data_IF_952164964335
#
_entry.id   IF_952164964335
#
_cell.length_a   1.000
_cell.length_b   1.000
_cell.length_c   1.000
_cell.angle_alpha   90.00
_cell.angle_beta   90.00
_cell.angle_gamma   90.00
#
_symmetry.space_group_name_H-M   'P 1'
#
loop_
_entity.id
_entity.type
_entity.pdbx_description
1 polymer ?
#
# COMPACT_ATOMS: atom_id res chain seq x y z
N UNK A 1 18.85 3.12 13.56
CA UNK A 1 18.46 1.92 12.81
C UNK A 1 17.12 1.04 13.59
N UNK A 2 16.70 0.19 13.75
CA UNK A 2 15.08 -0.22 14.42
C UNK A 2 15.48 -1.58 14.20
N UNK A 3 14.99 -2.51 15.07
CA UNK A 3 14.87 -3.82 15.09
C UNK A 3 13.43 -3.91 14.42
N UNK A 4 13.28 -4.96 13.48
CA UNK A 4 12.02 -5.25 12.81
C UNK A 4 10.93 -6.26 13.77
N UNK A 5 9.79 -5.99 13.29
CA UNK A 5 8.79 -6.82 13.38
C UNK A 5 8.79 -7.94 12.59
N UNK A 6 7.95 -9.03 13.07
CA UNK A 6 7.15 -10.65 12.33
C UNK A 6 8.47 -10.64 11.81
N UNK A 7 9.57 -11.25 12.38
CA UNK A 7 10.84 -12.07 12.08
C UNK A 7 10.71 -13.25 12.64
N UNK A 8 11.67 -14.25 12.15
CA UNK A 8 12.29 -15.51 13.16
C UNK A 8 13.98 -15.68 12.38
N UNK A 9 14.60 -15.72 13.75
CA UNK A 9 15.99 -16.14 13.10
C UNK A 9 15.87 -17.56 12.91
N UNK A 10 16.83 -18.41 12.00
CA UNK A 10 17.22 -19.80 12.23
C UNK A 10 18.59 -19.88 13.19
N UNK A 11 18.26 -20.64 14.25
CA UNK A 11 19.69 -20.91 15.37
C UNK A 11 20.84 -21.88 14.24
N UNK A 12 21.71 -21.56 14.41
CA UNK A 12 23.31 -21.45 13.99
C UNK A 12 23.73 -21.24 12.77
N UNK A 13 22.25 -20.69 12.02
CA UNK A 13 22.91 -20.32 10.70
C UNK A 13 22.86 -18.24 10.33
N UNK A 14 22.47 -17.73 11.18
CA UNK A 14 22.32 -16.21 11.62
C UNK A 14 20.82 -16.30 9.90
N UNK A 15 20.38 -16.65 9.73
CA UNK A 15 19.73 -16.70 8.53
C UNK A 15 18.28 -16.19 9.44
N UNK A 16 17.44 -15.15 8.85
CA UNK A 16 16.15 -14.77 8.84
C UNK A 16 15.06 -14.78 8.43
N UNK A 17 13.76 -15.27 8.84
CA UNK A 17 12.89 -15.40 7.78
C UNK A 17 11.89 -14.39 7.98
N UNK A 18 12.01 -13.33 7.00
CA UNK A 18 10.68 -12.15 7.23
C UNK A 18 9.23 -12.63 7.28
N UNK A 19 8.38 -12.54 7.69
CA UNK A 19 6.85 -13.05 8.15
C UNK A 19 6.39 -11.97 8.09
N UNK A 20 6.35 -10.34 7.34
CA UNK A 20 5.62 -9.23 7.47
C UNK A 20 4.79 -9.23 6.57
N UNK A 21 5.02 -10.09 5.26
CA UNK A 21 4.14 -10.26 3.79
C UNK A 21 4.53 -11.30 3.40
N UNK A 22 3.18 -11.80 2.31
CA UNK A 22 3.51 -12.91 1.55
C UNK A 22 4.86 -13.47 0.79
N UNK A 23 5.93 -12.70 0.86
CA UNK A 23 7.12 -12.82 0.40
C UNK A 23 8.34 -13.79 1.03
N UNK A 24 7.88 -13.80 2.43
CA UNK A 24 8.35 -14.72 3.48
C UNK A 24 10.34 -14.76 3.39
N UNK A 25 10.85 -13.38 2.81
CA UNK A 25 12.03 -13.55 2.39
C UNK A 25 13.25 -14.45 3.36
N UNK A 26 13.76 -15.16 2.89
CA UNK A 26 15.05 -15.85 3.71
C UNK A 26 16.12 -15.04 3.65
N UNK A 27 16.42 -13.99 4.72
CA UNK A 27 17.42 -12.92 4.34
C UNK A 27 19.17 -13.87 5.37
N UNK A 28 19.82 -13.63 4.47
CA UNK A 28 21.43 -14.24 4.79
C UNK A 28 22.31 -12.41 5.36
N UNK A 29 22.70 -12.96 6.07
CA UNK A 29 23.59 -11.66 7.10
C UNK A 29 24.13 -10.68 6.09
N UNK A 30 23.93 -9.98 6.31
CA UNK A 30 24.48 -8.52 5.30
C UNK A 30 23.53 -8.08 4.11
N UNK A 31 22.35 -9.13 4.20
CA UNK A 31 21.48 -8.38 2.67
C UNK A 31 20.26 -8.39 3.02
N UNK A 32 19.49 -7.86 2.14
CA UNK A 32 18.22 -7.75 2.14
C UNK A 32 17.02 -7.82 1.82
N UNK A 33 15.83 -8.09 2.56
CA UNK A 33 14.84 -8.75 1.14
C UNK A 33 14.39 -8.16 0.32
N UNK A 34 13.41 -8.75 -0.67
CA UNK A 34 12.95 -8.51 -1.89
C UNK A 34 12.72 -7.44 -2.04
N UNK A 35 12.55 -6.07 -0.66
CA UNK A 35 11.71 -5.30 -0.38
C UNK A 35 13.10 -4.08 -0.71
N UNK A 36 14.00 -4.42 -0.02
CA UNK A 36 15.06 -3.31 -0.48
C UNK A 36 15.03 -2.92 1.21
N UNK A 37 14.59 -2.54 1.85
CA UNK A 37 14.57 -1.88 3.09
C UNK A 37 14.56 -2.82 4.33
N UNK A 38 14.62 -3.93 4.13
CA UNK A 38 14.86 -4.96 5.51
C UNK A 38 16.03 -5.64 5.80
N UNK A 39 16.56 -5.35 6.39
CA UNK A 39 18.14 -6.38 6.58
C UNK A 39 18.45 -7.16 7.70
N UNK A 40 18.95 -8.36 7.08
CA UNK A 40 19.42 -8.89 8.50
C UNK A 40 21.08 -8.24 8.92
N UNK A 41 20.91 -8.07 10.01
CA UNK A 41 21.95 -7.79 10.58
C UNK A 41 22.57 -8.54 11.57
N UNK A 42 23.46 -9.15 11.61
CA UNK A 42 24.07 -10.77 12.77
C UNK A 42 22.85 -11.27 13.19
N UNK A 43 21.75 -11.90 12.52
CA UNK A 43 20.81 -12.37 13.17
C UNK A 43 19.57 -12.03 13.33
N UNK A 44 19.16 -10.11 13.33
CA UNK A 44 18.34 -9.56 13.63
C UNK A 44 17.88 -8.77 12.50
N UNK A 45 16.86 -9.35 11.92
CA UNK A 45 16.02 -8.19 10.95
C UNK A 45 16.00 -6.96 11.49
N UNK A 46 16.24 -5.84 10.68
CA UNK A 46 16.70 -4.38 10.72
C UNK A 46 15.81 -3.53 9.70
N UNK A 47 15.06 -2.36 10.23
CA UNK A 47 14.09 -2.14 8.95
C UNK A 47 16.01 -0.47 9.04
N UNK A 48 15.45 -0.49 7.90
CA UNK A 48 16.95 0.71 7.09
C UNK A 48 16.04 1.51 6.89
N UNK A 49 14.60 2.07 6.95
CA UNK A 49 13.51 3.15 6.51
C UNK A 49 12.81 4.01 7.79
N UNK A 50 13.17 3.07 8.74
CA UNK A 50 12.32 3.43 10.13
C UNK A 50 12.92 5.48 10.34
N UNK A 51 11.90 5.87 10.67
CA UNK A 51 12.04 7.50 10.88
C UNK A 51 12.63 8.10 9.42
N UNK A 52 12.44 7.56 8.58
CA UNK A 52 13.50 8.25 7.47
C UNK A 52 12.68 8.16 5.99
N UNK A 53 11.58 9.24 6.44
CA UNK A 53 10.43 9.71 5.15
C UNK A 53 11.04 9.82 4.25
N UNK A 54 10.95 10.06 2.72
CA UNK A 54 11.55 11.27 1.81
C UNK A 54 10.21 11.49 0.96
N UNK A 55 9.30 11.33 1.38
CA UNK A 55 8.16 11.78 0.89
C UNK A 55 7.27 12.20 2.36
N UNK A 56 6.85 13.93 2.41
CA UNK A 56 6.21 14.42 3.10
C UNK A 56 5.47 15.42 2.65
N UNK A 57 4.44 15.57 2.09
CA UNK A 57 3.31 16.09 1.65
C UNK A 57 1.94 16.70 2.62
N UNK A 58 1.16 17.69 2.17
CA UNK A 58 -0.03 17.67 2.76
C UNK A 58 -0.65 17.74 0.95
N UNK A 59 -1.52 17.45 1.02
CA UNK A 59 -2.90 16.73 0.09
C UNK A 59 -3.99 16.72 0.32
N UNK A 60 -5.43 17.54 -0.18
CA UNK A 60 -6.42 16.83 -0.66
C UNK A 60 -6.81 15.38 -0.30
N UNK A 61 -7.54 15.28 0.58
CA UNK A 61 -7.88 12.94 1.09
C UNK A 61 -7.75 12.37 -0.01
N UNK A 62 -8.75 13.49 -1.15
CA UNK A 62 -8.86 12.61 -2.19
C UNK A 62 -8.01 11.89 -3.36
N UNK A 63 -6.99 12.92 -3.41
CA UNK A 63 -5.80 12.16 -3.53
C UNK A 63 -5.30 10.94 -2.73
N UNK A 64 -5.76 10.36 -2.33
CA UNK A 64 -5.41 9.27 -1.46
C UNK A 64 -6.17 8.17 -1.71
N UNK A 65 -7.40 8.16 -3.26
CA UNK A 65 -8.33 7.99 -3.61
C UNK A 65 -9.42 7.64 -2.59
N UNK A 66 -9.35 8.74 -1.73
CA UNK A 66 -10.56 8.56 -0.55
C UNK A 66 -11.97 9.90 -0.75
N UNK A 67 -12.82 9.03 -1.26
CA UNK A 67 -14.05 9.75 -1.80
C UNK A 67 -15.19 9.98 -0.66
N UNK A 68 -15.35 8.98 0.26
CA UNK A 68 -16.55 8.63 1.37
C UNK A 68 -15.77 8.83 2.71
N UNK A 69 -14.41 9.09 3.20
CA UNK A 69 -14.04 9.37 4.04
C UNK A 69 -13.54 10.72 4.23
N UNK A 70 -14.32 11.31 5.20
CA UNK A 70 -14.12 12.95 5.64
C UNK A 70 -13.70 13.79 4.01
N UNK A 71 -14.53 13.96 3.08
CA UNK A 71 -14.05 14.42 2.41
C UNK A 71 -13.74 16.13 1.99
N UNK A 72 -12.91 16.48 1.45
CA UNK A 72 -12.53 18.19 1.48
C UNK A 72 -11.95 18.11 2.50
N UNK A 73 -11.11 16.92 3.09
CA UNK A 73 -10.26 17.17 4.28
C UNK A 73 -8.54 17.37 3.54
N UNK A 74 -7.74 18.10 4.42
CA UNK A 74 -6.35 17.97 4.14
C UNK A 74 -6.26 16.87 5.28
N UNK A 75 -4.70 16.11 4.63
CA UNK A 75 -3.99 15.12 5.41
C UNK A 75 -2.28 15.41 4.81
N UNK A 76 -1.68 14.69 5.96
CA UNK A 76 -0.15 14.66 6.19
C UNK A 76 0.17 13.42 5.34
N UNK A 77 0.61 13.21 4.12
CA UNK A 77 0.87 11.87 3.60
C UNK A 77 2.34 11.80 3.95
N UNK A 78 2.84 10.24 4.29
CA UNK A 78 3.72 10.53 4.04
C UNK A 78 4.66 9.11 3.47
N UNK A 79 5.63 8.84 2.90
CA UNK A 79 6.20 7.61 2.55
C UNK A 79 7.92 7.63 2.24
N UNK A 80 8.30 6.49 2.36
CA UNK A 80 9.95 6.05 2.36
C UNK A 80 9.67 5.19 1.31
N UNK A 81 11.32 4.73 1.59
CA UNK A 81 11.99 3.68 -0.01
C UNK A 81 11.38 2.35 0.62
N UNK A 82 11.75 1.78 -1.05
CA UNK A 82 10.83 0.52 -1.12
C UNK A 82 10.16 -0.04 -1.49
N UNK A 83 9.25 -1.36 -1.70
CA UNK A 83 7.98 -2.11 -2.12
C UNK A 83 8.47 -3.33 -2.40
N UNK A 84 7.29 -4.25 -1.44
CA UNK A 84 7.54 -5.61 -1.55
C UNK A 84 6.49 -6.18 -2.60
N UNK A 85 6.44 -5.44 -3.51
CA UNK A 85 5.77 -5.65 -5.09
C UNK A 85 6.70 -4.89 -5.85
N UNK A 86 6.98 -5.50 -7.22
CA UNK A 86 7.80 -5.61 -8.42
C UNK A 86 7.04 -4.99 -9.89
N UNK A 87 6.05 -4.24 -9.84
CA UNK A 87 5.13 -3.75 -10.45
C UNK A 87 5.41 -3.32 -12.00
N UNK A 88 5.72 -3.84 -13.02
CA UNK A 88 6.05 -2.84 -14.26
C UNK A 88 5.29 -1.61 -14.40
N UNK A 89 4.48 -1.34 -14.19
CA UNK A 89 3.70 -0.11 -14.18
C UNK A 89 3.57 0.66 -13.11
N UNK A 90 4.80 0.58 -11.87
CA UNK A 90 4.72 1.43 -10.76
C UNK A 90 4.81 2.83 -11.20
N UNK A 91 4.11 3.94 -10.65
CA UNK A 91 3.90 5.26 -10.94
C UNK A 91 5.22 5.72 -10.00
N UNK A 92 5.44 5.44 -8.92
CA UNK A 92 6.19 5.59 -7.76
C UNK A 92 7.80 5.01 -7.90
N UNK A 93 7.93 4.44 -9.01
CA UNK A 93 9.53 3.53 -9.10
C UNK A 93 10.78 4.08 -8.58
N UNK A 94 10.99 5.15 -8.72
CA UNK A 94 11.74 6.16 -8.27
C UNK A 94 12.20 6.38 -6.61
N UNK A 95 10.76 5.81 -5.84
CA UNK A 95 10.94 5.52 -4.46
C UNK A 95 10.44 4.35 -4.14
N UNK A 96 10.46 3.50 -5.02
CA UNK A 96 9.40 1.85 -5.03
C UNK A 96 10.45 1.28 -5.02
N UNK A 97 11.18 1.24 -6.40
CA UNK A 97 11.76 0.13 -6.97
C UNK A 97 13.52 0.26 -7.02
N UNK A 98 13.67 0.29 -5.60
CA UNK A 98 15.25 -0.09 -5.31
C UNK A 98 16.07 -0.78 -5.41
N UNK A 99 15.62 -1.85 -5.32
CA UNK A 99 16.58 -3.13 -5.19
C UNK A 99 18.08 -2.77 -5.56
N UNK A 100 18.49 -2.64 -6.84
CA UNK A 100 19.29 -2.27 -7.93
C UNK A 100 19.90 -1.09 -7.56
N UNK A 101 19.63 0.04 -6.45
CA UNK A 101 19.91 1.07 -6.51
C UNK A 101 20.65 1.09 -5.01
N UNK A 102 21.90 2.26 -5.61
CA UNK A 102 22.64 2.52 -4.13
C UNK A 102 22.31 3.68 -3.37
N UNK A 103 20.95 3.59 -2.30
CA UNK A 103 20.80 3.97 -1.27
C UNK A 103 21.50 4.54 -0.10
N UNK A 104 21.80 5.90 0.07
CA UNK A 104 22.68 6.18 1.23
C UNK A 104 21.38 6.28 2.24
N UNK A 105 20.94 5.40 2.59
CA UNK A 105 19.98 5.48 3.79
C UNK A 105 20.46 6.06 5.05
N UNK A 106 21.58 6.37 5.52
CA UNK A 106 22.45 7.27 6.55
C UNK A 106 22.21 8.69 6.13
N UNK A 107 22.35 9.07 5.19
CA UNK A 107 22.30 10.87 4.65
C UNK A 107 20.79 10.73 4.95
N UNK A 108 19.55 9.76 4.68
CA UNK A 108 18.34 10.30 5.03
C UNK A 108 18.00 11.03 6.27
N UNK A 109 17.32 12.27 5.98
CA UNK A 109 17.26 13.05 6.85
C UNK A 109 15.76 12.38 8.15
N UNK A 110 16.20 11.88 9.28
CA UNK A 110 15.17 11.58 10.79
C UNK A 110 14.51 12.02 10.47
N UNK A 111 13.01 11.98 10.62
CA UNK A 111 12.04 12.45 11.02
C UNK A 111 10.98 11.10 11.93
N UNK A 112 10.86 11.76 12.91
CA UNK A 112 10.70 10.92 14.65
C UNK A 112 8.67 10.37 14.46
N UNK A 113 8.27 9.38 14.68
CA UNK A 113 6.77 9.47 14.81
C UNK A 113 5.91 10.92 15.53
N UNK A 114 6.95 11.26 16.67
CA UNK A 114 6.31 12.65 17.11
C UNK A 114 6.63 13.64 16.46
N UNK A 115 7.37 13.95 15.74
CA UNK A 115 7.53 14.93 14.64
C UNK A 115 6.52 15.01 13.96
N UNK A 116 6.05 13.87 13.27
CA UNK A 116 4.98 13.88 11.90
C UNK A 116 3.98 14.27 13.26
N UNK A 117 3.14 13.50 14.08
CA UNK A 117 2.32 14.23 15.06
C UNK A 117 2.15 15.75 15.34
N UNK A 118 3.51 16.25 15.87
CA UNK A 118 3.40 17.64 15.44
C UNK A 118 3.30 18.49 14.63
N UNK A 119 3.52 17.93 13.68
CA UNK A 119 3.21 18.13 12.09
C UNK A 119 1.92 19.12 11.92
N UNK A 120 1.53 18.03 12.16
CA UNK A 120 0.05 18.20 12.20
C UNK A 120 -0.71 19.20 12.95
N UNK A 121 -0.60 19.02 14.49
CA UNK A 121 -0.92 19.93 15.10
C UNK A 121 -0.72 20.98 15.03
N UNK A 122 0.54 21.34 14.68
CA UNK A 122 0.95 22.65 14.17
C UNK A 122 0.46 23.22 13.15
N UNK A 123 -0.31 22.16 12.16
CA UNK A 123 -0.84 22.93 10.60
C UNK A 123 -2.36 23.04 11.22
N UNK A 124 -2.74 22.05 11.87
CA UNK A 124 -4.57 22.17 12.69
C UNK A 124 -5.03 20.96 11.39
N UNK A 125 -3.82 19.93 10.86
CA UNK A 125 -4.07 18.64 10.41
C UNK A 125 -5.00 18.01 11.20
N UNK A 126 -5.75 16.84 10.64
CA UNK A 126 -6.52 15.74 11.68
C UNK A 126 -6.07 14.17 11.10
N UNK A 127 -5.66 14.32 9.60
CA UNK A 127 -5.59 12.96 8.93
C UNK A 127 -3.99 12.95 9.23
N UNK A 128 -3.44 11.56 9.22
CA UNK A 128 -1.97 10.93 8.35
C UNK A 128 -2.47 10.17 7.53
N UNK A 129 -1.59 10.16 6.32
CA UNK A 129 -1.77 8.89 5.09
C UNK A 129 -0.25 8.33 5.51
N UNK A 130 -0.29 7.39 5.25
CA UNK A 130 0.90 6.32 5.18
C UNK A 130 0.48 5.86 3.34
N UNK A 131 1.69 6.29 2.49
CA UNK A 131 1.30 6.17 1.11
C UNK A 131 2.43 6.54 0.39
N UNK A 132 2.04 6.43 -1.02
CA UNK A 132 3.25 6.94 -2.09
C UNK A 132 3.87 5.60 -2.19
N UNK A 133 4.74 5.09 -1.71
CA UNK A 133 5.74 3.23 -1.51
C UNK A 133 4.59 2.43 -0.96
N UNK A 134 5.09 1.51 -0.48
CA UNK A 134 4.26 0.40 0.18
C UNK A 134 4.12 0.77 1.79
N UNK A 135 3.35 1.26 2.53
CA UNK A 135 3.34 0.88 3.95
C UNK A 135 3.54 -0.11 4.54
N UNK A 136 3.34 -1.11 4.50
CA UNK A 136 3.58 -2.42 4.84
C UNK A 136 4.85 -2.49 5.15
N UNK A 137 6.12 -1.93 4.33
CA UNK A 137 7.28 -2.34 4.85
C UNK A 137 8.05 -1.74 5.57
N UNK A 138 7.56 -0.24 5.68
CA UNK A 138 7.91 0.75 6.93
C UNK A 138 6.65 0.45 8.11
N UNK A 139 6.96 -0.51 8.55
CA UNK A 139 5.49 -1.17 9.32
C UNK A 139 6.22 -0.74 10.41
N UNK A 140 7.34 -0.83 11.44
CA UNK A 140 7.55 0.01 12.69
C UNK A 140 7.46 1.36 12.89
N UNK A 141 7.24 2.26 11.92
CA UNK A 141 7.42 3.58 11.79
C UNK A 141 5.86 4.04 11.55
N UNK A 142 5.30 3.25 10.78
CA UNK A 142 3.60 3.47 10.37
C UNK A 142 2.71 3.10 12.00
N UNK A 143 3.02 2.01 12.32
CA UNK A 143 2.45 1.72 13.98
C UNK A 143 2.51 2.87 14.82
N UNK A 144 4.12 2.99 15.13
CA UNK A 144 4.43 3.95 16.03
C UNK A 144 4.07 5.00 16.31
N UNK A 145 3.96 5.74 14.72
CA UNK A 145 2.76 6.79 14.46
C UNK A 145 1.81 7.08 14.34
N UNK A 146 1.40 5.55 14.07
CA UNK A 146 -0.78 5.65 13.84
C UNK A 146 -1.24 5.68 16.00
N UNK A 147 -0.21 4.77 16.40
CA UNK A 147 -0.32 5.21 18.32
C UNK A 147 -0.42 6.19 18.55
N UNK A 148 0.48 6.90 18.12
CA UNK A 148 0.68 8.29 18.72
C UNK A 148 -0.67 9.13 17.57
N UNK A 149 -0.78 9.27 16.65
CA UNK A 149 -1.97 10.08 16.30
C UNK A 149 -3.08 9.51 16.82
N UNK A 150 -3.51 8.04 17.33
CA UNK A 150 -4.47 8.11 17.71
C UNK A 150 -4.98 8.47 19.64
N UNK A 151 -3.83 8.96 19.99
CA UNK A 151 -3.59 9.61 21.68
C UNK A 151 -3.80 11.31 21.13
N UNK A 152 -3.38 11.59 19.97
CA UNK A 152 -4.13 12.65 19.75
C UNK A 152 -5.18 13.23 19.09
N UNK A 153 -5.79 12.32 18.74
CA UNK A 153 -7.50 12.20 17.96
C UNK A 153 -6.88 12.62 16.13
N UNK A 154 -5.96 12.55 15.65
CA UNK A 154 -5.80 12.16 14.73
C UNK A 154 -5.98 11.13 14.22
N UNK A 155 -6.49 10.96 12.88
CA UNK A 155 -7.12 9.73 12.11
C UNK A 155 -5.87 9.17 10.82
N UNK A 156 -5.87 7.97 11.25
CA UNK A 156 -4.97 7.08 10.07
C UNK A 156 -5.20 6.74 8.85
N UNK A 157 -4.70 6.69 7.63
CA UNK A 157 -4.97 6.20 6.41
C UNK A 157 -4.15 5.75 6.09
N UNK A 158 -4.41 4.53 5.36
CA UNK A 158 -3.37 3.08 4.66
C UNK A 158 -3.60 2.94 3.60
N UNK A 159 -2.78 3.66 2.48
CA UNK A 159 -2.79 3.34 0.88
C UNK A 159 -1.99 2.29 0.22
N UNK A 160 -2.46 0.86 0.16
CA UNK A 160 -1.15 -0.32 -0.11
C UNK A 160 -1.95 -0.83 -1.24
N UNK A 161 -1.05 -1.95 -1.35
CA UNK A 161 -1.44 -2.78 -2.24
C UNK A 161 -1.95 -4.27 -1.74
N UNK A 162 -1.76 -4.06 -0.47
CA UNK A 162 -2.76 -5.27 0.08
C UNK A 162 -1.74 -6.56 1.01
N UNK A 163 -0.12 -6.53 0.12
CA UNK A 163 0.35 -7.82 0.01
C UNK A 163 1.19 -7.64 1.64
N UNK A 164 0.12 -7.99 2.59
CA UNK A 164 0.96 -8.06 4.14
C UNK A 164 0.30 -9.30 5.08
N UNK A 165 0.93 -10.40 5.63
CA UNK A 165 0.59 -11.15 5.93
C UNK A 165 -0.80 -10.72 7.69
N UNK A 166 -1.43 -12.51 7.95
CA UNK A 166 -2.74 -11.78 8.57
C UNK A 166 -2.27 -11.18 10.31
N UNK A 167 -1.20 -11.62 10.51
CA UNK A 167 -0.71 -11.40 11.90
C UNK A 167 -0.55 -9.77 12.00
N UNK A 168 0.36 -9.38 11.08
CA UNK A 168 0.94 -8.04 10.91
C UNK A 168 -0.44 -6.99 10.92
N UNK A 169 -1.54 -7.28 9.80
CA UNK A 169 -2.84 -6.76 9.52
C UNK A 169 -3.17 -6.48 10.63
N UNK A 170 -3.58 -7.85 11.72
CA UNK A 170 -4.45 -7.97 12.69
C UNK A 170 -4.01 -7.06 13.72
N UNK A 171 -2.93 -6.19 14.14
CA UNK A 171 -2.44 -5.59 15.05
C UNK A 171 -2.43 -4.26 14.57
N UNK A 172 -2.01 -4.12 13.08
CA UNK A 172 -1.89 -3.34 12.95
C UNK A 172 -3.46 -2.24 12.76
N UNK A 173 -4.27 -3.03 12.43
CA UNK A 173 -5.79 -2.53 12.07
C UNK A 173 -6.42 -1.49 13.63
N UNK A 174 -6.21 -2.37 14.15
CA UNK A 174 -6.83 -1.74 15.52
C UNK A 174 -6.40 -0.16 15.51
N UNK A 175 -5.33 0.44 14.78
CA UNK A 175 -4.76 1.66 14.72
C UNK A 175 -4.63 2.96 13.60
N UNK A 176 -5.47 1.78 12.45
CA UNK A 176 -6.09 2.65 11.17
C UNK A 176 -7.52 3.12 10.95
N UNK A 177 -7.91 4.13 11.13
CA UNK A 177 -9.57 4.32 10.67
C UNK A 177 -9.69 4.34 9.16
N UNK A 178 -8.80 4.03 7.79
CA UNK A 178 -9.07 3.84 6.88
C UNK A 178 -8.26 3.47 5.79
N UNK A 179 -8.64 2.55 4.88
CA UNK A 179 -8.07 2.19 3.90
C UNK A 179 -8.29 2.08 2.53
N UNK A 180 -7.44 2.47 1.60
CA UNK A 180 -7.33 2.85 0.08
C UNK A 180 -6.65 1.17 -0.23
N UNK A 181 -7.26 0.31 -0.81
CA UNK A 181 -6.14 -0.78 -0.96
C UNK A 181 -6.48 -1.11 -2.86
N UNK A 182 -5.03 -0.85 -3.62
CA UNK A 182 -4.90 -1.46 -4.66
C UNK A 182 -5.34 -3.19 -5.24
N UNK A 183 -6.41 -3.62 -5.65
CA UNK A 183 -7.02 -4.79 -6.35
C UNK A 183 -6.30 -4.90 -7.78
N UNK A 184 -5.37 -4.81 -7.84
CA UNK A 184 -4.42 -4.84 -9.64
C UNK A 184 -5.42 -5.01 -10.41
N UNK A 185 -5.76 -6.46 -10.11
CA UNK A 185 -6.46 -7.23 -11.56
C UNK A 185 -7.42 -8.72 -10.46
N UNK A 186 -7.50 -9.34 -11.34
CA UNK A 186 -8.67 -10.61 -10.70
C UNK A 186 -8.07 -11.34 -11.27
N UNK A 187 -6.59 -11.78 -11.42
CA UNK A 187 -5.97 -12.82 -11.88
C UNK A 187 -4.64 -12.92 -11.72
N UNK A 188 -4.47 -14.25 -11.44
CA UNK A 188 -3.30 -14.82 -10.18
C UNK A 188 -2.12 -14.75 -11.48
N UNK A 189 -1.99 -14.82 -12.71
CA UNK A 189 -1.21 -14.84 -13.99
C UNK A 189 -0.55 -13.19 -13.78
N UNK A 190 -1.53 -11.98 -13.87
CA UNK A 190 -1.16 -10.92 -13.94
C UNK A 190 -0.40 -10.23 -12.64
N UNK A 191 -0.82 -10.82 -11.38
CA UNK A 191 -0.16 -10.79 -9.93
C UNK A 191 1.55 -11.10 -9.97
N UNK A 192 1.10 -12.46 -10.35
CA UNK A 192 2.67 -13.37 -10.68
C UNK A 192 3.34 -12.16 -11.18
N UNK A 193 3.39 -11.87 -12.68
CA UNK A 193 4.04 -11.72 -13.52
C UNK A 193 4.04 -10.02 -14.14
N UNK A 194 2.98 -9.79 -13.25
CA UNK A 194 3.64 -8.05 -13.75
C UNK A 194 3.57 -7.26 -12.47
N UNK A 195 2.91 -8.26 -11.31
CA UNK A 195 3.15 -7.38 -10.04
C UNK A 195 4.46 -7.97 -8.95
N UNK A 196 4.68 -8.79 -9.65
CA UNK A 196 5.18 -9.75 -8.42
C UNK A 196 4.54 -10.25 -7.26
N UNK A 197 3.40 -10.38 -6.90
CA UNK A 197 2.60 -10.59 -6.00
C UNK A 197 1.81 -11.79 -5.85
N UNK A 198 0.35 -11.62 -5.23
CA UNK A 198 -0.29 -12.60 -4.87
C UNK A 198 -1.72 -12.09 -4.66
N UNK A 199 -2.53 -12.21 -5.53
CA UNK A 199 -4.15 -12.12 -5.58
C UNK A 199 -5.00 -12.30 -4.44
N UNK A 200 -4.60 -14.08 -3.92
CA UNK A 200 -5.52 -14.44 -2.58
C UNK A 200 -4.78 -13.77 -1.29
N UNK A 201 -3.78 -12.75 -1.10
CA UNK A 201 -3.00 -11.99 -0.20
C UNK A 201 -3.81 -10.90 -0.09
N UNK A 202 -4.02 -9.96 -1.40
CA UNK A 202 -4.71 -8.72 -1.36
C UNK A 202 -6.27 -9.13 -1.01
N UNK A 203 -7.41 -10.14 -1.72
CA UNK A 203 -8.36 -10.48 -1.42
C UNK A 203 -8.80 -10.64 0.30
N UNK A 204 -7.44 -11.58 0.75
CA UNK A 204 -7.86 -12.01 2.62
C UNK A 204 -7.66 -10.64 3.42
N UNK A 205 -6.61 -9.93 2.70
CA UNK A 205 -6.33 -8.01 3.69
C UNK A 205 -7.62 -7.48 3.25
N UNK A 206 -8.46 -7.57 2.30
CA UNK A 206 -9.91 -6.84 1.84
C UNK A 206 -10.85 -7.16 2.44
N UNK A 207 -10.75 -8.91 2.96
CA UNK A 207 -11.83 -9.37 3.77
C UNK A 207 -11.60 -8.81 5.08
N UNK A 208 -10.64 -9.31 5.67
CA UNK A 208 -10.41 -8.96 7.08
C UNK A 208 -10.43 -7.21 7.24
N UNK A 209 -10.09 -6.47 6.34
CA UNK A 209 -10.70 -5.03 6.66
C UNK A 209 -11.99 -4.99 6.87
N UNK A 210 -12.86 -5.59 6.29
CA UNK A 210 -14.04 -5.27 6.34
C UNK A 210 -14.73 -5.95 7.52
N UNK A 211 -14.20 -7.41 7.66
CA UNK A 211 -14.66 -8.25 9.32
C UNK A 211 -14.55 -6.99 10.29
N UNK A 212 -13.44 -6.02 9.85
CA UNK A 212 -12.77 -5.44 11.22
C UNK A 212 -13.67 -3.86 11.24
N UNK A 213 -14.70 -3.85 10.27
CA UNK A 213 -15.51 -2.69 10.27
C UNK A 213 -14.45 -1.69 10.25
N UNK A 214 -13.93 -1.18 9.23
CA UNK A 214 -12.95 -0.07 8.85
C UNK A 214 -13.42 0.66 7.79
N UNK A 215 -13.37 1.60 7.06
CA UNK A 215 -13.45 2.26 6.17
C UNK A 215 -12.51 2.17 5.17
N UNK A 216 -13.51 1.34 4.19
CA UNK A 216 -12.27 0.40 3.16
C UNK A 216 -12.70 1.70 1.24
N UNK A 217 -11.87 1.93 0.49
CA UNK A 217 -12.05 2.05 -0.56
C UNK A 217 -11.10 0.92 -1.12
N UNK A 218 -11.26 0.71 -2.37
CA UNK A 218 -10.27 0.15 -3.34
C UNK A 218 -10.38 1.05 -4.73
N UNK A 219 -9.20 0.54 -4.86
CA UNK A 219 -7.90 1.21 -6.38
C UNK A 219 -8.02 0.18 -7.54
N UNK A 220 -8.48 0.40 -8.34
CA UNK A 220 -8.22 -0.76 -9.79
C UNK A 220 -7.85 0.13 -11.19
N UNK A 221 -6.74 0.19 -11.53
CA UNK A 221 -5.62 0.68 -12.05
C UNK A 221 -5.72 0.04 -13.72
N UNK A 222 -7.01 0.60 -14.19
CA UNK A 222 -6.90 -0.38 -15.45
C UNK A 222 -6.25 -0.14 -17.31
N UNK A 223 -5.11 -0.77 -17.16
CA UNK A 223 -4.17 -1.03 -18.17
C UNK A 223 -4.87 -1.67 -19.51
N UNK A 224 -4.79 -1.06 -20.41
CA UNK A 224 -5.43 -1.54 -21.84
C UNK A 224 -4.53 -2.98 -22.10
N UNK A 225 -4.87 -4.10 -22.43
CA UNK A 225 -4.10 -5.03 -22.91
C UNK A 225 -3.49 -5.94 -22.11
N UNK A 226 -3.61 -5.78 -20.79
CA UNK A 226 -3.45 -6.21 -19.24
C UNK A 226 -4.16 -6.62 -18.54
N UNK A 227 -4.84 -5.97 -17.69
CA UNK A 227 -5.76 -6.18 -17.41
C UNK A 227 -7.49 -5.90 -17.44
N UNK A 228 -7.63 -5.06 -18.83
CA UNK A 228 -8.82 -5.07 -19.24
C UNK A 228 -9.69 -5.98 -19.54
N UNK A 229 -9.71 -7.55 -19.70
CA UNK A 229 -10.91 -8.14 -19.65
C UNK A 229 -12.07 -8.13 -18.76
N UNK A 230 -13.15 -7.89 -19.33
CA UNK A 230 -14.07 -7.60 -18.72
C UNK A 230 -15.02 -8.36 -17.66
N UNK A 231 -14.74 -10.30 -18.35
CA UNK A 231 -15.06 -11.30 -17.32
C UNK A 231 -14.52 -11.17 -16.09
N UNK A 232 -13.05 -11.03 -16.14
CA UNK A 232 -12.52 -11.06 -15.21
C UNK A 232 -13.05 -9.53 -14.07
N UNK A 233 -12.69 -8.87 -14.65
CA UNK A 233 -13.34 -7.51 -14.12
C UNK A 233 -14.83 -7.94 -13.30
N UNK A 234 -15.66 -8.26 -13.69
CA UNK A 234 -17.23 -8.38 -13.27
C UNK A 234 -16.89 -9.48 -11.97
N UNK A 235 -16.10 -10.17 -12.04
CA UNK A 235 -16.09 -11.60 -11.07
C UNK A 235 -15.14 -10.27 -9.90
N UNK A 236 -14.13 -9.56 -10.35
CA UNK A 236 -13.94 -8.51 -8.99
C UNK A 236 -14.57 -7.98 -8.45
N UNK A 237 -15.93 -7.27 -9.67
CA UNK A 237 -17.09 -6.27 -8.83
C UNK A 237 -17.93 -7.34 -7.99
N UNK A 238 -18.39 -8.58 -8.64
CA UNK A 238 -19.41 -9.48 -7.45
C UNK A 238 -18.12 -10.07 -6.10
N UNK A 239 -16.81 -10.62 -6.42
CA UNK A 239 -16.48 -10.15 -4.89
C UNK A 239 -16.27 -9.20 -4.15
N UNK A 240 -16.22 -7.48 -4.55
CA UNK A 240 -16.23 -6.81 -4.01
C UNK A 240 -17.73 -6.57 -3.19
N UNK A 241 -18.54 -6.73 -4.07
CA UNK A 241 -20.25 -6.69 -3.63
C UNK A 241 -19.93 -8.15 -2.30
N UNK A 242 -20.02 -9.30 -2.78
CA UNK A 242 -19.98 -10.04 -1.97
C UNK A 242 -19.37 -9.89 -0.57
N UNK A 243 -18.57 -8.60 -0.34
CA UNK A 243 -17.74 -8.20 1.10
C UNK A 243 -18.73 -6.76 1.52
N UNK A 244 -19.56 -6.21 0.72
CA UNK A 244 -20.12 -5.09 0.91
C UNK A 244 -20.08 -4.15 -0.28
N UNK A 245 -21.47 -4.22 -0.68
CA UNK A 245 -22.20 -3.62 -1.92
C UNK A 245 -21.69 -1.97 -1.30
N UNK A 246 -21.57 -1.28 -0.45
CA UNK A 246 -21.06 -0.05 -0.34
C UNK A 246 -19.84 0.41 -0.26
N UNK A 247 -18.70 -1.16 -0.64
CA UNK A 247 -17.51 -0.79 -1.02
C UNK A 247 -17.04 0.48 -2.15
N UNK A 248 -16.46 1.28 -2.03
CA UNK A 248 -16.27 2.66 -2.73
C UNK A 248 -15.10 1.79 -4.07
N UNK A 249 -15.46 1.66 -5.41
CA UNK A 249 -14.42 1.40 -6.46
C UNK A 249 -13.94 2.61 -7.03
N UNK A 250 -12.32 2.60 -6.67
CA UNK A 250 -12.35 3.84 -8.19
C UNK A 250 -11.22 3.19 -9.34
N UNK A 251 -11.97 3.40 -10.31
CA UNK A 251 -11.29 2.91 -11.47
C UNK A 251 -10.19 4.13 -11.96
N UNK A 252 -9.06 3.93 -11.98
CA UNK A 252 -8.13 4.82 -12.26
C UNK A 252 -7.54 4.60 -13.84
N UNK A 253 -7.77 5.74 -14.78
CA UNK A 253 -6.59 5.68 -16.10
C UNK A 253 -5.25 5.49 -15.91
N UNK A 254 -5.14 4.32 -16.20
CA UNK A 254 -3.78 4.14 -16.60
C UNK A 254 -2.90 5.23 -17.86
N UNK A 255 -1.26 5.90 -17.36
CA UNK A 255 -0.61 6.37 -18.34
C UNK A 255 0.73 5.42 -18.52
N UNK A 256 1.33 5.30 -19.18
CA UNK A 256 2.58 4.42 -19.64
C UNK A 256 3.38 5.17 -18.54
N UNK A 257 4.48 4.14 -17.97
CA UNK A 257 5.39 4.47 -16.89
C UNK A 257 6.32 3.03 -16.59
N UNK A 258 7.36 3.45 -16.21
CA UNK A 258 8.54 2.54 -15.96
C UNK A 258 8.96 1.41 -16.74
N UNK A 259 8.68 -0.11 -16.73
CA UNK A 259 9.18 -1.17 -17.40
C UNK A 259 8.34 -1.67 -18.40
N UNK A 260 6.63 -1.11 -17.98
CA UNK A 260 5.66 -1.57 -19.21
C UNK A 260 5.40 -0.55 -20.00
N UNK A 261 5.62 -0.93 -21.33
CA UNK A 261 5.08 -0.05 -22.44
C UNK A 261 3.60 -0.51 -22.80
N UNK A 262 2.80 0.54 -23.01
CA UNK A 262 1.47 0.82 -23.24
C UNK A 262 1.00 2.04 -23.54
N UNK A 263 0.06 2.39 -24.64
CA UNK A 263 -0.79 3.34 -24.59
C UNK A 263 -1.98 3.70 -23.38
N UNK A 264 -2.56 4.85 -22.87
CA UNK A 264 -3.07 5.31 -22.05
C UNK A 264 -4.46 4.94 -22.16
N UNK A 265 -5.20 4.56 -21.26
CA UNK A 265 -6.06 3.85 -21.09
C UNK A 265 -7.16 5.00 -21.99
N UNK A 266 -7.80 4.62 -22.92
CA UNK A 266 -8.60 4.93 -24.01
C UNK A 266 -10.37 5.60 -22.74
N UNK A 267 -10.60 6.94 -22.50
CA UNK A 267 -11.73 7.14 -22.24
C UNK A 267 -13.37 6.81 -22.18
N UNK A 268 -13.30 6.03 -23.53
CA UNK A 268 -14.33 4.75 -23.49
C UNK A 268 -14.24 3.61 -23.04
N UNK A 269 -13.00 2.96 -22.77
CA UNK A 269 -13.27 1.96 -22.17
C UNK A 269 -13.00 1.88 -20.80
N UNK A 270 -12.40 3.33 -19.94
CA UNK A 270 -12.52 3.49 -18.28
C UNK A 270 -14.37 3.39 -18.24
N UNK A 271 -15.19 4.33 -19.26
CA UNK A 271 -16.47 4.21 -19.10
C UNK A 271 -17.17 3.18 -19.26
N UNK A 272 -16.67 2.59 -20.04
CA UNK A 272 -17.60 0.50 -20.19
C UNK A 272 -17.09 0.05 -19.11
N UNK A 273 -15.79 0.08 -18.49
CA UNK A 273 -15.64 -0.69 -16.81
C UNK A 273 -16.64 0.10 -15.26
N UNK A 274 -16.68 1.57 -15.87
CA UNK A 274 -17.53 2.43 -14.83
C UNK A 274 -18.98 1.84 -14.55
N UNK A 275 -19.46 1.61 -16.14
CA UNK A 275 -20.87 1.38 -16.20
C UNK A 275 -21.24 -0.45 -16.01
N UNK A 276 -20.31 -1.39 -16.61
CA UNK A 276 -20.15 -2.27 -15.75
C UNK A 276 -20.27 -2.72 -14.12
N UNK A 277 -19.11 -1.71 -13.38
CA UNK A 277 -19.43 -2.08 -11.87
C UNK A 277 -20.70 -1.37 -11.37
N UNK A 278 -20.71 -0.01 -11.68
CA UNK A 278 -22.24 0.02 -11.32
C UNK A 278 -23.50 -0.66 -11.37
N UNK A 279 -23.63 -1.83 -12.17
CA UNK A 279 -24.01 -3.01 -11.66
C UNK A 279 -24.34 -3.72 -10.30
N UNK A 280 -23.16 -3.81 -9.95
CA UNK A 280 -23.12 -4.44 -8.77
C UNK A 280 -22.43 -3.43 -7.24
N UNK A 281 -21.93 -2.38 -7.34
CA UNK A 281 -21.70 -1.56 -6.28
C UNK A 281 -22.50 -0.17 -6.69
N UNK A 282 -22.61 0.69 -5.24
CA UNK A 282 -23.64 1.41 -5.58
C UNK A 282 -22.18 2.54 -5.87
N UNK A 283 -21.10 2.91 -5.29
CA UNK A 283 -20.34 3.82 -5.45
C UNK A 283 -19.16 3.66 -6.46
N UNK A 284 -19.17 4.34 -7.55
CA UNK A 284 -18.19 3.83 -8.64
C UNK A 284 -17.41 5.17 -8.90
N UNK A 285 -16.35 5.27 -9.34
CA UNK A 285 -15.60 6.60 -9.34
C UNK A 285 -14.40 6.66 -10.59
N UNK A 286 -14.48 7.16 -11.54
CA UNK A 286 -13.19 7.51 -12.71
C UNK A 286 -12.20 8.24 -12.19
N UNK A 287 -11.04 7.92 -11.94
CA UNK A 287 -9.80 9.06 -11.85
C UNK A 287 -8.87 8.93 -13.23
N UNK A 288 -7.84 10.11 -13.14
CA UNK A 288 -7.12 10.38 -13.90
C UNK A 288 -7.95 10.74 -15.55
N UNK A 289 -9.06 11.23 -15.70
CA UNK A 289 -9.58 11.47 -16.50
C UNK A 289 -10.11 12.76 -17.12
#
# INVERSE_FOLDING_TARGET
>A
MKEAMFFRTEENTHKVTCLLCPKECVVIDGRTGVCGVRQNINGTLTSLVYEKPVAIHVDPIEKKPLYHFHPGAKILSIGTYGCNLSCKFCQNYDISQIKDSHIDFDGIKRVTAAEIVNMCISRGLKFVAFTYNEPTIFYEYMLETAVLCKEHNIKTVVVSNGQINEEPLNKLIEYIDAFNIDLKAFNEAFYKNICGGNLETTKNTLRTIVKNKKHLEVTFLLIKGFNDDLQEFKELCKFLKSLDEKIVLHISRAFPRYKLDFKPTPVELMELFNNTASLYLENVYMGNV
#
